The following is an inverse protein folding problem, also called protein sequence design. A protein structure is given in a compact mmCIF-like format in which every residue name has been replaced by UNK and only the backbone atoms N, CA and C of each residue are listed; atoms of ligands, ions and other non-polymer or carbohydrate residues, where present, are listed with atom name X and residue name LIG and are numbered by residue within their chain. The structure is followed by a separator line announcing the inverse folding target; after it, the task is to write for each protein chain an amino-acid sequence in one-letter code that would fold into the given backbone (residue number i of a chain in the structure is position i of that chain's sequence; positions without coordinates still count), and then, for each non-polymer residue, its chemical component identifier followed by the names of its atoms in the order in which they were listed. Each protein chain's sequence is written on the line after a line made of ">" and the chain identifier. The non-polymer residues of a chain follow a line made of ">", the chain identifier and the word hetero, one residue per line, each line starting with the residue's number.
data_IF_112523375398
#
_entry.id   IF_112523375398
#
_cell.length_a   1.000
_cell.length_b   1.000
_cell.length_c   1.000
_cell.angle_alpha   90.00
_cell.angle_beta   90.00
_cell.angle_gamma   90.00
#
_symmetry.space_group_name_H-M   'P 1'
#
loop_
_entity.id
_entity.type
_entity.pdbx_description
1 polymer ?
#
# COMPACT_ATOMS: atom_id res chain seq x y z
N UNK A 1 2.91 -10.36 1.68
CA UNK A 1 1.84 -9.52 1.52
C UNK A 1 1.00 -9.84 1.78
N UNK A 2 0.10 -11.25 1.69
CA UNK A 2 -1.53 -12.06 1.67
C UNK A 2 -1.36 -11.53 3.86
N UNK A 3 -0.89 -11.10 4.75
CA UNK A 3 -1.65 -11.02 6.02
C UNK A 3 -1.57 -9.64 5.77
N UNK A 4 -1.11 -8.26 5.70
CA UNK A 4 -1.70 -6.61 5.57
C UNK A 4 -3.18 -6.39 4.81
N UNK A 5 -3.14 -7.24 3.18
CA UNK A 5 -3.84 -7.32 2.33
C UNK A 5 -5.03 -7.70 2.96
N UNK A 6 -5.35 -9.15 3.73
CA UNK A 6 -6.11 -9.77 4.77
C UNK A 6 -6.93 -8.47 5.99
N UNK A 7 -5.96 -8.52 6.75
CA UNK A 7 -6.65 -7.66 7.83
C UNK A 7 -7.01 -6.07 7.31
N UNK A 8 -6.19 -5.93 6.11
CA UNK A 8 -7.36 -4.77 5.64
C UNK A 8 -8.68 -4.80 4.89
N UNK A 9 -8.70 -6.04 4.39
CA UNK A 9 -9.67 -6.14 3.50
C UNK A 9 -10.45 -6.76 4.78
N UNK A 10 -10.57 -7.36 6.07
CA UNK A 10 -11.60 -7.87 7.03
C UNK A 10 -11.98 -6.56 7.69
N UNK A 11 -11.39 -5.33 7.91
CA UNK A 11 -11.21 -4.46 8.66
C UNK A 11 -12.25 -3.26 7.91
N UNK A 12 -12.05 -3.27 6.93
CA UNK A 12 -12.35 -2.30 6.07
C UNK A 12 -13.29 -2.64 4.86
N UNK A 13 -14.23 -4.20 5.16
CA UNK A 13 -14.99 -5.02 3.96
C UNK A 13 -14.52 -4.83 2.68
N UNK A 14 -12.96 -4.69 2.02
CA UNK A 14 -13.03 -4.23 0.90
C UNK A 14 -12.40 -5.71 0.45
N UNK A 15 -12.85 -6.02 -0.78
CA UNK A 15 -12.37 -7.37 -1.44
C UNK A 15 -10.97 -7.08 -1.80
N UNK A 16 -10.31 -8.60 -1.75
CA UNK A 16 -8.82 -8.49 -1.63
C UNK A 16 -8.28 -8.54 -2.83
N UNK A 17 -9.19 -8.47 -4.13
CA UNK A 17 -8.49 -8.10 -5.44
C UNK A 17 -8.57 -6.68 -5.72
N UNK A 18 -10.00 -5.89 -5.35
CA UNK A 18 -9.39 -4.51 -5.12
C UNK A 18 -8.59 -4.14 -4.58
N UNK A 19 -7.75 -4.65 -3.35
CA UNK A 19 -6.61 -3.89 -2.35
C UNK A 19 -5.38 -4.85 -3.18
N UNK A 20 -5.19 -5.66 -4.04
CA UNK A 20 -4.14 -6.31 -4.88
C UNK A 20 -4.60 -5.20 -6.11
N UNK A 21 -5.07 -4.93 -6.90
CA UNK A 21 -5.71 -3.87 -7.73
C UNK A 21 -4.19 -2.30 -7.16
N UNK A 22 -5.36 -1.83 -6.03
CA UNK A 22 -4.59 -0.42 -5.54
C UNK A 22 -3.24 -0.98 -5.29
N UNK A 23 -2.58 -2.12 -4.47
CA UNK A 23 -1.20 -2.41 -4.48
C UNK A 23 -0.61 -2.07 -5.55
N UNK A 24 -1.11 -2.74 -6.94
CA UNK A 24 0.07 -2.70 -8.11
C UNK A 24 -0.09 -1.17 -8.56
N UNK A 25 -1.22 -0.47 -8.40
CA UNK A 25 -1.40 1.04 -8.91
C UNK A 25 -0.18 1.85 -8.12
N UNK A 26 -0.28 1.67 -7.30
CA UNK A 26 0.46 2.55 -5.83
C UNK A 26 2.01 2.30 -6.19
N UNK A 27 2.01 1.22 -6.56
CA UNK A 27 3.86 0.29 -6.98
C UNK A 27 3.84 1.41 -8.40
N UNK A 28 3.01 1.01 -9.18
CA UNK A 28 3.37 1.59 -10.76
C UNK A 28 3.37 3.19 -10.64
N UNK A 29 2.82 3.66 -9.57
CA UNK A 29 3.22 5.55 -9.16
C UNK A 29 3.83 5.88 -8.51
N UNK A 30 5.03 5.19 -8.03
CA UNK A 30 5.96 4.88 -7.71
C UNK A 30 6.22 5.63 -6.11
N UNK A 31 4.72 5.26 -5.28
CA UNK A 31 4.69 5.06 -4.26
C UNK A 31 4.85 4.32 -2.93
N UNK A 32 4.47 3.22 -3.47
CA UNK A 32 4.95 1.95 -2.72
C UNK A 32 6.41 0.80 -3.06
N UNK A 33 7.08 0.65 -2.70
CA UNK A 33 8.15 -0.48 -3.38
C UNK A 33 7.87 -2.02 -2.62
N UNK A 34 8.24 -3.02 -2.97
CA UNK A 34 8.08 -4.39 -2.41
C UNK A 34 9.63 -4.46 -2.29
N UNK A 35 9.81 -4.66 -1.32
CA UNK A 35 11.46 -5.18 -0.50
C UNK A 35 11.36 -6.79 0.42
N UNK A 36 12.56 -7.50 -0.04
CA UNK A 36 12.05 -8.53 0.35
C UNK A 36 12.27 -9.67 -0.54
N UNK A 37 12.72 -10.54 -0.22
CA UNK A 37 12.94 -12.00 -1.35
C UNK A 37 11.66 -12.63 -1.60
N UNK A 38 11.20 -14.03 -2.66
CA UNK A 38 9.89 -14.74 -2.97
C UNK A 38 9.38 -14.63 -1.60
N UNK A 39 9.90 -14.75 -0.36
CA UNK A 39 9.02 -15.34 0.82
C UNK A 39 8.98 -14.24 1.89
N UNK A 40 9.05 -13.14 1.75
CA UNK A 40 9.41 -12.28 2.75
C UNK A 40 9.29 -10.82 1.66
N UNK A 41 8.15 -10.58 1.17
CA UNK A 41 8.16 -9.28 0.47
C UNK A 41 7.03 -8.51 1.86
N UNK A 42 7.59 -7.57 2.37
CA UNK A 42 7.46 -6.32 2.64
C UNK A 42 7.17 -5.20 1.61
N UNK A 43 6.08 -4.53 2.26
CA UNK A 43 5.64 -3.30 1.96
C UNK A 43 6.16 -2.02 2.33
N UNK A 44 7.12 -1.28 1.93
CA UNK A 44 7.52 0.26 1.88
C UNK A 44 7.15 1.23 0.82
N UNK A 45 6.98 2.59 1.83
CA UNK A 45 6.34 3.45 1.39
C UNK A 45 7.69 3.89 0.49
N UNK A 46 7.57 4.75 -0.71
CA UNK A 46 9.18 5.47 -1.20
C UNK A 46 9.25 6.79 -0.61
N UNK A 47 10.19 7.44 -1.01
CA UNK A 47 10.45 9.18 -0.52
C UNK A 47 9.23 9.76 -0.91
N UNK A 48 8.95 9.57 -2.46
CA UNK A 48 7.63 10.35 -2.85
C UNK A 48 6.64 10.17 -2.33
N UNK A 49 6.34 8.55 -1.65
CA UNK A 49 4.79 7.98 -1.65
C UNK A 49 4.98 8.67 0.02
N UNK A 50 5.84 9.27 0.84
CA UNK A 50 5.88 9.43 2.39
C UNK A 50 5.41 10.89 1.91
N UNK A 51 6.16 11.63 1.16
CA UNK A 51 5.80 13.14 0.86
C UNK A 51 4.04 13.06 0.31
N UNK A 52 3.44 12.56 -0.04
CA UNK A 52 2.07 12.50 -0.85
C UNK A 52 1.07 12.17 0.51
N UNK A 53 1.81 11.10 1.74
CA UNK A 53 1.05 11.03 2.25
C UNK A 53 1.10 12.01 3.34
N UNK A 54 1.94 13.03 3.60
CA UNK A 54 1.90 14.50 4.33
C UNK A 54 1.24 15.73 3.56
N UNK A 55 1.28 15.33 2.17
CA UNK A 55 0.49 16.39 1.59
C UNK A 55 -0.96 16.45 2.21
N UNK A 56 -1.42 14.87 1.92
CA UNK A 56 -2.79 14.50 1.80
C UNK A 56 -3.26 14.30 3.44
N UNK A 57 -2.25 14.43 4.94
CA UNK A 57 -2.74 14.41 5.93
C UNK A 57 -3.01 16.03 6.03
N UNK A 58 -2.46 16.73 5.40
CA UNK A 58 -2.81 18.28 5.54
C UNK A 58 -3.97 19.04 5.52
N UNK A 59 -4.66 18.18 4.03
CA UNK A 59 -5.43 18.61 3.28
C UNK A 59 -7.05 17.89 4.36
N UNK A 60 -7.33 16.86 4.93
CA UNK A 60 -7.58 16.13 5.50
C UNK A 60 -7.83 17.14 7.26
N UNK A 61 -6.94 17.94 7.10
CA UNK A 61 -7.28 18.27 8.53
C UNK A 61 -8.16 20.15 8.77
#
# INVERSE_FOLDING_TARGET
>A
MTSNLRSISLNFGIPLSTLKLNAKILRKLGLIEFDGGPVLRRVKLTSFGKWIVEVLKKDLA
#
